data_IF_009959586461
#
_entry.id   IF_009959586461
#
_cell.length_a   1.000
_cell.length_b   1.000
_cell.length_c   1.000
_cell.angle_alpha   90.00
_cell.angle_beta   90.00
_cell.angle_gamma   90.00
#
_symmetry.space_group_name_H-M   'P 1'
#
loop_
_entity.id
_entity.type
_entity.pdbx_description
1 polymer ?
#
# COMPACT_ATOMS: atom_id res chain seq x y z
N UNK A 1 -34.40 -8.16 6.73
CA UNK A 1 -35.26 -7.03 6.54
C UNK A 1 -35.08 -5.90 8.14
N UNK A 2 -34.85 -4.79 7.73
CA UNK A 2 -34.82 -4.09 9.12
C UNK A 2 -36.01 -3.05 9.44
N UNK A 3 -36.53 -3.40 10.58
CA UNK A 3 -37.45 -2.19 10.51
C UNK A 3 -37.02 -0.98 10.99
N UNK A 4 -37.25 0.17 10.01
CA UNK A 4 -37.49 1.35 10.71
C UNK A 4 -38.53 2.11 10.69
N UNK A 5 -38.72 3.15 12.26
CA UNK A 5 -39.75 3.72 12.76
C UNK A 5 -39.27 5.39 12.12
N UNK A 6 -39.71 5.83 11.48
CA UNK A 6 -39.33 7.12 10.95
C UNK A 6 -40.55 7.41 10.07
N UNK A 7 -40.50 9.11 10.42
CA UNK A 7 -41.93 9.55 9.69
C UNK A 7 -41.18 10.97 8.82
N UNK A 8 -41.39 10.13 7.60
CA UNK A 8 -40.73 11.36 5.77
C UNK A 8 -42.30 12.36 6.24
N UNK A 9 -41.06 13.89 6.06
CA UNK A 9 -41.81 14.99 5.81
C UNK A 9 -42.41 15.17 4.33
N UNK A 10 -43.19 15.75 4.60
CA UNK A 10 -43.61 16.10 2.77
C UNK A 10 -42.65 17.10 2.62
N UNK A 11 -42.35 16.82 1.35
CA UNK A 11 -41.20 17.83 0.50
C UNK A 11 -39.76 17.73 0.56
N UNK A 12 -39.59 17.29 2.05
CA UNK A 12 -37.90 17.00 2.58
C UNK A 12 -37.50 15.97 1.93
N UNK A 13 -36.42 15.62 1.18
CA UNK A 13 -35.47 14.95 0.93
C UNK A 13 -34.58 14.04 1.76
N UNK A 14 -34.73 12.72 2.23
CA UNK A 14 -34.20 11.92 3.28
C UNK A 14 -33.37 10.48 2.90
N UNK A 15 -31.77 11.09 2.92
CA UNK A 15 -30.77 10.08 2.84
C UNK A 15 -31.04 8.82 3.48
N UNK A 16 -31.12 7.77 2.91
CA UNK A 16 -31.44 6.06 3.14
C UNK A 16 -29.71 5.53 3.62
N UNK A 17 -28.85 5.44 4.11
CA UNK A 17 -27.41 4.94 4.32
C UNK A 17 -27.77 3.76 4.64
N UNK A 18 -26.96 2.56 3.87
CA UNK A 18 -26.49 0.73 4.50
C UNK A 18 -25.30 0.99 4.61
N UNK A 19 -25.18 0.61 5.94
CA UNK A 19 -23.71 0.41 6.41
C UNK A 19 -23.39 -1.60 6.60
N UNK A 20 -22.17 -1.74 6.15
CA UNK A 20 -21.85 -3.44 6.68
C UNK A 20 -20.62 -3.14 6.88
N UNK A 21 -20.28 -4.12 8.10
CA UNK A 21 -19.19 -4.53 8.33
C UNK A 21 -18.24 -6.19 7.24
N UNK A 22 -17.35 -5.77 6.95
CA UNK A 22 -17.50 -6.92 5.79
C UNK A 22 -15.62 -7.53 6.47
N UNK A 23 -15.96 -8.65 6.88
CA UNK A 23 -14.93 -9.48 7.87
C UNK A 23 -14.45 -10.45 6.94
N UNK A 24 -13.04 -10.66 6.41
CA UNK A 24 -12.48 -11.41 6.12
C UNK A 24 -12.86 -12.67 6.71
N UNK A 25 -12.70 -13.76 5.47
CA UNK A 25 -13.12 -15.11 5.61
C UNK A 25 -12.05 -15.82 6.85
N UNK A 26 -12.05 -16.03 7.80
CA UNK A 26 -10.95 -16.93 8.42
C UNK A 26 -11.02 -18.36 8.14
N UNK A 27 -11.71 -18.72 7.08
CA UNK A 27 -12.11 -20.06 6.50
C UNK A 27 -12.98 -20.86 7.19
N UNK A 28 -13.69 -20.23 8.51
CA UNK A 28 -14.96 -20.85 8.77
C UNK A 28 -16.37 -20.43 8.66
N UNK A 29 -16.55 -19.65 7.54
CA UNK A 29 -17.50 -19.51 7.21
C UNK A 29 -18.49 -20.37 6.76
N UNK A 30 -19.88 -19.94 6.97
CA UNK A 30 -21.00 -21.26 6.37
C UNK A 30 -21.06 -21.94 4.95
N UNK A 31 -20.27 -20.91 4.00
CA UNK A 31 -20.61 -20.86 2.70
C UNK A 31 -18.54 -21.27 2.40
N UNK A 32 -17.69 -21.36 2.79
CA UNK A 32 -16.21 -21.83 2.77
C UNK A 32 -15.59 -20.44 1.97
N UNK A 33 -16.72 -19.46 1.58
CA UNK A 33 -15.74 -18.93 0.69
C UNK A 33 -15.13 -17.54 0.94
N UNK A 34 -13.84 -17.86 0.87
CA UNK A 34 -12.83 -16.64 1.35
C UNK A 34 -12.95 -15.27 -0.04
N UNK A 35 -12.87 -14.03 1.12
CA UNK A 35 -13.38 -13.14 0.16
C UNK A 35 -11.62 -13.04 -0.37
N UNK A 36 -11.96 -12.79 -1.88
CA UNK A 36 -10.75 -12.77 -2.94
C UNK A 36 -10.99 -11.23 -3.80
N UNK A 37 -9.89 -11.02 -4.14
CA UNK A 37 -9.53 -9.97 -4.94
C UNK A 37 -10.57 -9.84 -6.57
N UNK A 38 -11.26 -9.11 -6.28
CA UNK A 38 -12.65 -8.60 -8.00
C UNK A 38 -13.51 -9.05 -7.31
N UNK A 39 -14.15 -9.46 -6.14
CA UNK A 39 -15.45 -10.01 -5.34
C UNK A 39 -15.91 -8.20 -5.34
N UNK A 40 -17.39 -8.51 -5.86
CA UNK A 40 -18.33 -7.33 -5.78
C UNK A 40 -19.56 -7.60 -5.03
N UNK A 41 -19.90 -6.46 -4.34
CA UNK A 41 -21.16 -6.27 -3.55
C UNK A 41 -21.72 -5.36 -3.59
N UNK A 42 -22.71 -5.61 -4.19
CA UNK A 42 -23.72 -4.57 -4.81
C UNK A 42 -24.89 -4.64 -3.58
N UNK A 43 -25.72 -3.26 -3.03
CA UNK A 43 -26.79 -3.07 -2.47
C UNK A 43 -27.95 -3.03 -3.51
N UNK A 44 -29.48 -3.44 -3.40
CA UNK A 44 -29.96 -3.19 -3.68
C UNK A 44 -31.47 -2.72 -2.98
N UNK A 45 -31.80 -1.74 -3.04
CA UNK A 45 -33.06 -1.44 -2.05
C UNK A 45 -34.43 -2.13 -3.14
N UNK A 46 -35.12 -3.06 -2.69
CA UNK A 46 -36.63 -3.64 -3.29
C UNK A 46 -37.91 -2.72 -3.22
N UNK A 47 -38.36 -2.96 -4.27
CA UNK A 47 -40.32 -2.15 -3.40
C UNK A 47 -40.77 -2.31 -2.04
N UNK A 48 -41.35 -1.36 -1.54
CA UNK A 48 -41.45 -2.10 -0.39
C UNK A 48 -43.46 -2.41 -0.77
N UNK A 49 -43.96 -3.50 0.09
CA UNK A 49 -45.17 -3.63 0.09
C UNK A 49 -46.13 -3.75 1.48
N UNK A 50 -46.76 -2.42 1.11
CA UNK A 50 -47.77 -2.56 2.75
C UNK A 50 -46.96 -1.93 3.43
N UNK A 51 -45.63 -1.63 4.03
CA UNK A 51 -44.23 -0.90 4.51
C UNK A 51 -44.52 0.26 5.26
N UNK A 52 -45.59 1.18 4.97
CA UNK A 52 -45.76 2.57 5.62
C UNK A 52 -47.54 2.99 5.54
N UNK A 53 -47.48 4.07 6.58
CA UNK A 53 -49.09 4.02 6.41
C UNK A 53 -48.57 5.72 6.44
N UNK A 54 -49.85 6.44 5.78
CA UNK A 54 -49.90 7.71 5.55
C UNK A 54 -50.56 8.81 7.29
N UNK A 55 -49.69 9.47 7.80
CA UNK A 55 -50.06 9.87 8.70
C UNK A 55 -51.49 10.48 8.55
N UNK A 56 -52.27 11.13 7.67
CA UNK A 56 -53.41 11.41 7.82
C UNK A 56 -54.74 10.94 7.25
N UNK A 57 -54.40 9.89 5.89
CA UNK A 57 -55.56 9.05 5.70
C UNK A 57 -55.16 7.82 6.38
N UNK A 58 -54.38 7.23 7.03
CA UNK A 58 -54.18 6.02 7.55
C UNK A 58 -54.39 5.09 6.46
N UNK A 59 -54.40 5.12 5.26
CA UNK A 59 -53.91 4.32 4.38
C UNK A 59 -52.55 3.58 4.03
N UNK A 60 -52.41 2.24 4.01
CA UNK A 60 -50.89 1.53 4.17
C UNK A 60 -50.78 1.98 2.61
N UNK A 61 -49.20 2.21 2.26
CA UNK A 61 -48.13 2.38 0.77
C UNK A 61 -47.38 1.32 1.01
N UNK A 62 -46.54 1.02 -0.17
CA UNK A 62 -45.64 0.18 -0.75
C UNK A 62 -44.32 1.79 -0.35
N UNK A 63 -43.12 1.79 0.01
CA UNK A 63 -42.11 2.26 0.01
C UNK A 63 -41.04 1.83 0.21
N UNK A 64 -39.83 1.60 -1.25
CA UNK A 64 -40.05 2.79 -2.41
C UNK A 64 -41.80 2.25 -3.31
N UNK A 65 -42.33 2.98 -3.62
CA UNK A 65 -43.65 2.10 -4.46
C UNK A 65 -42.67 1.86 -6.08
N UNK A 66 -41.76 1.97 -6.15
CA UNK A 66 -41.08 1.44 -7.58
C UNK A 66 -39.57 0.95 -7.23
N UNK A 67 -38.94 0.10 -7.19
CA UNK A 67 -37.77 -0.34 -7.33
C UNK A 67 -36.84 0.76 -8.14
N UNK A 68 -35.81 1.77 -7.14
CA UNK A 68 -34.82 2.42 -7.40
C UNK A 68 -33.61 1.45 -8.59
N UNK A 69 -32.80 2.47 -9.03
CA UNK A 69 -31.87 1.40 -9.54
C UNK A 69 -31.17 1.07 -8.61
N UNK A 70 -30.30 0.00 -8.67
CA UNK A 70 -29.18 -0.61 -7.72
C UNK A 70 -28.13 0.39 -7.05
N UNK A 71 -27.46 0.00 -6.09
CA UNK A 71 -25.67 0.83 -6.41
C UNK A 71 -25.03 0.98 -6.46
N UNK A 72 -24.20 1.86 -6.26
CA UNK A 72 -22.52 1.18 -6.85
C UNK A 72 -22.42 0.21 -7.01
N UNK A 73 -21.27 -0.56 -7.05
CA UNK A 73 -20.71 -1.62 -7.03
C UNK A 73 -19.63 -1.51 -6.52
N UNK A 74 -19.54 -1.84 -5.41
CA UNK A 74 -18.05 -2.07 -4.59
C UNK A 74 -17.03 -3.76 -5.03
N UNK A 75 -16.05 -3.38 -5.09
CA UNK A 75 -15.13 -4.12 -5.61
C UNK A 75 -14.07 -4.30 -4.93
N UNK A 76 -13.82 -5.55 -4.46
CA UNK A 76 -12.28 -6.08 -3.33
C UNK A 76 -11.55 -5.93 -3.95
N UNK A 77 -10.35 -4.89 -3.50
CA UNK A 77 -8.88 -4.56 -4.19
C UNK A 77 -7.98 -5.44 -3.44
N UNK A 78 -6.55 -5.64 -3.62
CA UNK A 78 -5.61 -6.22 -2.71
C UNK A 78 -5.04 -4.78 -2.69
N UNK A 79 -4.60 -4.84 -1.61
CA UNK A 79 -3.31 -3.13 -0.91
C UNK A 79 -2.45 -3.82 -2.49
N UNK A 80 -1.62 -2.90 -2.94
CA UNK A 80 -0.66 -2.50 -4.08
C UNK A 80 0.61 -1.49 -3.67
N UNK A 81 1.54 -2.19 -3.77
CA UNK A 81 2.50 -1.33 -3.60
C UNK A 81 3.46 -1.24 -4.74
N UNK A 82 4.23 0.03 -5.63
CA UNK A 82 5.11 0.43 -6.53
C UNK A 82 6.28 0.35 -6.57
N UNK A 83 7.08 0.09 -6.97
CA UNK A 83 8.89 0.50 -6.36
C UNK A 83 9.21 1.32 -7.91
N UNK A 84 9.83 2.49 -7.80
CA UNK A 84 9.73 3.00 -9.00
C UNK A 84 11.64 4.07 -8.30
N UNK A 85 12.52 3.58 -9.17
CA UNK A 85 13.72 4.55 -9.43
C UNK A 85 13.38 5.93 -9.04
N UNK A 86 14.29 6.79 -8.16
CA UNK A 86 13.89 8.49 -8.48
C UNK A 86 14.52 8.25 -9.65
N UNK A 87 14.27 9.26 -10.45
CA UNK A 87 14.55 9.97 -12.08
C UNK A 87 15.65 10.50 -12.08
N UNK A 88 15.87 11.28 -10.82
CA UNK A 88 16.63 12.40 -10.59
C UNK A 88 18.28 11.92 -10.36
N UNK A 89 18.23 10.72 -9.70
CA UNK A 89 19.30 9.25 -9.19
C UNK A 89 19.79 8.53 -10.45
N UNK A 90 20.06 9.64 -11.73
CA UNK A 90 21.12 8.39 -12.59
C UNK A 90 21.91 8.19 -12.42
N UNK A 91 22.39 7.56 -13.41
CA UNK A 91 23.99 7.19 -13.51
C UNK A 91 25.34 7.66 -13.08
N UNK A 92 26.27 7.90 -12.26
CA UNK A 92 27.26 8.51 -11.55
C UNK A 92 28.40 7.83 -11.55
N UNK A 93 29.47 8.57 -11.39
CA UNK A 93 30.50 8.65 -11.37
C UNK A 93 31.29 9.34 -10.15
N UNK A 94 31.79 8.09 -9.59
CA UNK A 94 32.93 8.80 -7.99
C UNK A 94 34.50 8.14 -8.34
N UNK A 95 35.57 8.70 -7.56
CA UNK A 95 36.81 8.37 -6.86
C UNK A 95 36.67 7.78 -5.86
N UNK A 96 37.33 6.28 -5.97
CA UNK A 96 37.39 5.73 -4.60
C UNK A 96 38.87 6.38 -3.78
N UNK A 97 38.21 6.01 -2.07
CA UNK A 97 37.76 5.55 -1.53
C UNK A 97 36.57 6.69 -0.85
N UNK A 98 35.25 6.07 -0.72
CA UNK A 98 34.54 7.55 -0.33
C UNK A 98 33.44 6.86 0.85
N UNK A 99 33.22 7.52 1.76
CA UNK A 99 32.16 6.97 2.87
C UNK A 99 30.88 7.71 2.82
N UNK A 100 30.01 6.34 3.18
CA UNK A 100 28.63 7.00 3.16
C UNK A 100 28.11 7.66 1.97
N UNK A 101 28.43 6.64 0.61
CA UNK A 101 28.42 6.90 -0.88
C UNK A 101 26.69 6.78 -0.82
N UNK A 102 26.26 7.48 -1.64
CA UNK A 102 24.70 6.86 -1.66
C UNK A 102 24.34 5.97 -3.46
N UNK A 103 24.16 4.78 -3.17
CA UNK A 103 24.24 3.99 -3.99
C UNK A 103 23.44 3.98 -5.06
N UNK A 104 21.89 4.31 -4.15
CA UNK A 104 21.06 4.37 -4.70
C UNK A 104 18.84 5.18 -4.27
N UNK A 105 18.41 5.29 -4.69
CA UNK A 105 17.47 6.20 -4.62
C UNK A 105 16.08 5.10 -5.03
N UNK A 106 14.94 4.85 -4.12
CA UNK A 106 13.74 4.55 -5.19
C UNK A 106 12.47 5.45 -3.94
N UNK A 107 11.39 5.42 -4.81
CA UNK A 107 10.58 5.65 -4.20
C UNK A 107 9.23 4.47 -3.92
N UNK A 108 8.90 4.12 -2.77
CA UNK A 108 7.90 2.81 -2.44
C UNK A 108 6.58 3.68 -2.49
N UNK A 109 5.77 3.32 -3.35
CA UNK A 109 4.58 4.07 -2.94
C UNK A 109 2.95 2.98 -2.71
N UNK A 110 2.05 3.10 -1.79
CA UNK A 110 1.44 2.49 -1.57
C UNK A 110 0.26 2.53 -2.32
N UNK A 111 -0.77 1.31 -3.08
CA UNK A 111 -2.04 2.04 -3.26
C UNK A 111 -3.09 2.50 -2.28
N UNK A 112 -4.17 2.82 -2.48
CA UNK A 112 -5.46 3.36 -2.07
C UNK A 112 -6.09 2.36 -1.18
N UNK A 113 -5.93 1.53 -1.39
CA UNK A 113 -7.05 0.39 -0.99
C UNK A 113 -6.59 0.46 0.47
N UNK A 114 -5.52 0.26 1.41
CA UNK A 114 -5.05 -0.01 2.40
C UNK A 114 -3.97 0.31 2.64
N UNK A 115 -3.41 0.29 3.88
CA UNK A 115 -1.89 0.41 4.48
C UNK A 115 -0.92 -0.90 3.99
N UNK A 116 0.49 -0.48 4.26
CA UNK A 116 1.39 -1.98 3.65
C UNK A 116 2.34 -1.70 4.36
N UNK A 117 2.39 -3.21 5.24
CA UNK A 117 3.42 -3.03 6.59
C UNK A 117 4.38 -4.00 5.25
N UNK A 118 6.03 -2.99 5.57
CA UNK A 118 7.19 -2.97 5.51
C UNK A 118 8.11 -3.78 6.28
N UNK A 119 8.42 -4.94 6.26
CA UNK A 119 9.39 -5.78 7.27
C UNK A 119 11.17 -5.98 6.90
N UNK A 120 11.27 -5.63 5.40
CA UNK A 120 12.85 -5.79 5.41
C UNK A 120 12.79 -4.99 3.75
N UNK A 121 13.84 -4.38 3.34
CA UNK A 121 14.22 -4.69 1.78
C UNK A 121 15.68 -5.19 1.50
N UNK A 122 15.76 -6.18 0.48
CA UNK A 122 16.65 -6.41 0.13
C UNK A 122 16.87 -6.17 -1.36
N UNK A 123 18.63 -5.82 -1.28
CA UNK A 123 18.99 -5.12 -2.38
C UNK A 123 20.09 -6.31 -3.22
N UNK A 124 20.03 -5.99 -4.23
CA UNK A 124 20.61 -7.05 -5.54
C UNK A 124 21.78 -6.33 -5.95
N UNK A 125 22.99 -6.42 -6.19
CA UNK A 125 23.49 -5.54 -6.77
C UNK A 125 25.08 -6.00 -7.85
N UNK A 126 24.08 -5.59 -8.77
CA UNK A 126 25.35 -6.01 -10.41
C UNK A 126 26.22 -5.49 -10.35
N UNK A 127 27.61 -6.29 -10.62
CA UNK A 127 29.38 -5.64 -10.46
C UNK A 127 30.23 -5.79 -11.67
N UNK A 128 30.20 -5.43 -12.75
CA UNK A 128 31.15 -4.83 -13.66
C UNK A 128 32.32 -3.92 -13.66
N UNK A 129 33.21 -4.43 -14.58
CA UNK A 129 33.95 -3.47 -15.26
C UNK A 129 35.27 -4.27 -15.80
N UNK A 130 35.85 -3.35 -16.84
CA UNK A 130 36.74 -3.10 -17.83
C UNK A 130 38.14 -2.88 -17.51
N UNK A 131 38.89 -4.33 -17.44
CA UNK A 131 40.58 -3.84 -17.30
C UNK A 131 40.91 -4.40 -15.41
N UNK A 132 41.27 -5.82 -15.72
CA UNK A 132 41.92 -5.82 -14.42
C UNK A 132 41.14 -6.16 -13.07
N UNK A 133 40.75 -5.28 -12.80
CA UNK A 133 40.03 -5.94 -11.05
C UNK A 133 38.24 -5.33 -11.36
N UNK A 134 37.58 -6.66 -11.31
CA UNK A 134 36.08 -5.67 -11.43
C UNK A 134 35.77 -5.26 -10.15
N UNK A 135 34.87 -4.89 -9.96
CA UNK A 135 34.33 -4.07 -8.63
C UNK A 135 33.28 -5.36 -8.08
N UNK A 136 33.89 -5.39 -6.61
CA UNK A 136 32.69 -6.93 -5.98
C UNK A 136 32.39 -6.19 -4.64
N UNK A 137 31.40 -7.06 -4.49
CA UNK A 137 30.95 -6.95 -3.13
C UNK A 137 31.95 -7.05 -2.09
N UNK A 138 32.86 -6.96 -1.87
CA UNK A 138 34.47 -7.07 -1.04
C UNK A 138 34.75 -5.39 -1.29
N UNK A 139 34.50 -4.86 -1.64
CA UNK A 139 34.75 -3.52 -2.15
C UNK A 139 34.02 -2.66 -1.19
N UNK A 140 32.47 -3.08 -0.61
CA UNK A 140 31.65 -2.30 -0.20
C UNK A 140 31.98 -2.69 1.55
N UNK A 141 31.32 -1.76 2.41
CA UNK A 141 30.83 -2.12 3.97
C UNK A 141 30.23 -0.92 4.59
N UNK A 142 29.64 -1.25 5.39
CA UNK A 142 28.86 -0.32 6.41
C UNK A 142 27.39 0.18 5.46
N UNK A 143 27.19 -0.67 4.97
CA UNK A 143 26.02 -0.74 3.93
C UNK A 143 24.91 -0.42 5.18
N UNK A 144 24.08 0.64 4.81
CA UNK A 144 22.27 0.96 5.69
C UNK A 144 21.55 1.22 4.41
N UNK A 145 20.81 1.60 4.57
CA UNK A 145 19.24 2.04 4.07
C UNK A 145 18.94 3.29 4.63
N UNK A 146 18.20 4.36 4.63
CA UNK A 146 17.42 5.59 5.03
C UNK A 146 16.13 4.99 4.35
N UNK A 147 15.14 5.74 5.07
CA UNK A 147 14.10 5.49 4.64
C UNK A 147 12.81 6.60 5.53
N UNK A 148 12.13 7.93 4.29
CA UNK A 148 11.48 8.55 4.82
C UNK A 148 9.77 8.87 4.12
N UNK A 149 8.93 8.29 5.21
CA UNK A 149 7.37 8.32 4.58
C UNK A 149 6.85 10.01 4.60
N UNK A 150 6.67 10.59 3.48
CA UNK A 150 6.34 11.61 2.87
C UNK A 150 7.36 12.79 3.08
N UNK A 151 6.80 13.63 4.22
CA UNK A 151 7.60 14.50 4.62
C UNK A 151 8.05 14.36 5.98
N UNK A 152 7.81 13.30 6.50
CA UNK A 152 8.32 12.75 7.61
C UNK A 152 9.67 13.07 8.56
N UNK A 153 10.02 12.30 9.12
CA UNK A 153 11.39 12.38 9.80
C UNK A 153 11.96 11.67 8.68
N UNK A 154 13.18 11.24 8.77
CA UNK A 154 14.59 10.09 8.06
C UNK A 154 14.51 9.09 9.36
N UNK A 155 14.58 8.03 8.45
CA UNK A 155 15.13 6.76 9.53
C UNK A 155 16.17 6.32 9.17
N UNK A 156 17.18 5.54 9.70
CA UNK A 156 18.16 5.55 9.21
C UNK A 156 18.33 3.79 9.68
N UNK A 157 18.34 2.67 9.05
CA UNK A 157 18.55 1.51 9.23
C UNK A 157 19.81 0.89 10.42
N UNK A 158 20.00 -0.02 10.76
CA UNK A 158 21.42 -0.99 11.15
C UNK A 158 22.36 -0.84 9.74
N UNK A 159 23.58 -1.11 10.28
CA UNK A 159 24.37 -0.69 9.62
C UNK A 159 24.67 -2.26 9.62
N UNK A 160 24.92 -3.33 8.10
CA UNK A 160 25.74 -4.06 7.90
C UNK A 160 27.39 -3.58 7.34
N UNK A 161 28.10 -4.00 8.49
CA UNK A 161 29.96 -4.02 8.41
C UNK A 161 30.49 -4.57 7.20
N UNK A 162 29.81 -6.14 6.89
CA UNK A 162 30.39 -7.05 5.56
C UNK A 162 29.54 -7.42 4.88
N UNK A 163 28.57 -6.24 3.81
CA UNK A 163 27.24 -6.61 3.43
C UNK A 163 27.61 -8.25 2.60
N UNK A 164 26.38 -8.53 2.01
CA UNK A 164 26.21 -9.87 1.06
C UNK A 164 25.94 -9.22 0.19
N UNK A 165 25.70 -9.85 -0.86
CA UNK A 165 24.97 -10.03 -2.06
C UNK A 165 23.94 -11.10 -2.88
N UNK A 166 22.74 -11.16 -2.41
CA UNK A 166 21.69 -9.86 -1.96
C UNK A 166 22.18 -9.15 -0.60
N UNK A 167 21.85 -7.85 0.02
CA UNK A 167 22.10 -7.53 0.97
C UNK A 167 20.72 -7.30 1.09
N UNK A 168 20.11 -7.92 2.56
CA UNK A 168 19.01 -7.92 3.28
C UNK A 168 18.96 -7.01 4.65
N UNK A 169 18.17 -6.12 4.64
CA UNK A 169 18.26 -4.74 5.81
C UNK A 169 16.41 -5.58 6.29
N UNK A 170 16.56 -5.19 7.59
CA UNK A 170 15.24 -5.11 8.51
C UNK A 170 15.21 -3.96 8.78
N UNK A 171 13.52 -3.72 8.58
CA UNK A 171 12.71 -2.29 8.66
C UNK A 171 11.82 -3.07 9.07
N UNK A 172 10.89 -1.98 10.01
CA UNK A 172 9.20 -2.28 10.26
C UNK A 172 8.78 -0.59 10.40
N UNK A 173 8.12 -0.94 9.14
CA UNK A 173 7.61 0.71 9.19
C UNK A 173 5.83 0.27 8.37
N UNK A 174 5.04 0.76 8.65
CA UNK A 174 3.62 1.03 7.95
C UNK A 174 3.55 2.28 6.74
N UNK A 175 3.61 1.62 5.79
CA UNK A 175 2.93 3.10 4.81
C UNK A 175 1.43 3.14 4.59
N UNK A 176 1.27 4.73 4.96
CA UNK A 176 -0.31 4.79 5.10
C UNK A 176 -0.60 4.53 3.43
N UNK A 177 -2.08 3.68 3.23
CA UNK A 177 -2.73 3.54 1.80
C UNK A 177 -2.59 5.26 1.23
N UNK A 178 -2.49 5.22 -0.37
CA UNK A 178 -2.12 6.48 -0.97
C UNK A 178 -0.99 7.66 -0.68
N UNK A 179 0.28 6.59 0.15
CA UNK A 179 1.41 7.82 0.91
C UNK A 179 2.86 7.16 -0.01
N UNK A 180 3.79 7.98 0.10
CA UNK A 180 4.75 7.38 -0.66
C UNK A 180 6.29 7.28 0.33
N UNK A 181 7.13 6.29 0.52
CA UNK A 181 8.13 6.36 1.18
C UNK A 181 9.64 6.85 0.22
N UNK A 182 10.68 7.48 0.54
CA UNK A 182 11.65 7.96 -0.11
C UNK A 182 12.34 6.88 0.26
N UNK A 183 12.99 5.38 -0.41
CA UNK A 183 14.21 4.75 0.25
C UNK A 183 15.33 5.10 -0.93
N UNK A 184 16.49 5.77 -0.09
CA UNK A 184 17.81 5.44 -0.50
C UNK A 184 18.57 4.47 -0.01
N UNK A 185 19.93 3.94 -0.68
CA UNK A 185 21.14 3.37 0.16
C UNK A 185 22.14 3.05 -0.11
N UNK A 186 22.99 3.23 1.29
CA UNK A 186 24.43 3.94 1.47
C UNK A 186 25.14 2.59 1.69
N UNK A 187 26.20 3.22 1.26
CA UNK A 187 27.68 2.13 1.47
C UNK A 187 28.65 3.04 1.88
N UNK A 188 29.68 2.29 2.15
CA UNK A 188 31.39 2.76 1.94
C UNK A 188 32.15 2.06 1.03
N UNK A 189 32.70 2.64 0.32
CA UNK A 189 33.22 2.47 -1.09
C UNK A 189 34.88 2.45 -0.52
N UNK A 190 35.79 0.75 -0.87
CA UNK A 190 36.98 0.89 -0.73
C UNK A 190 37.70 1.12 -1.72
N UNK A 191 39.01 0.98 -2.07
CA UNK A 191 39.94 0.46 -2.82
C UNK A 191 40.29 -0.77 -2.25
N UNK A 192 40.07 -1.37 -4.00
CA UNK A 192 40.31 -2.83 -4.01
C UNK A 192 41.85 -3.53 -3.27
N UNK A 193 41.98 -4.76 -3.22
CA UNK A 193 43.35 -4.65 -3.09
C UNK A 193 43.91 -5.16 -4.78
N UNK A 194 45.02 -4.51 -5.09
CA UNK A 194 45.75 -3.83 -6.62
C UNK A 194 45.39 -2.87 -7.00
N UNK A 195 45.13 -1.45 -6.12
CA UNK A 195 44.88 -0.20 -7.07
C UNK A 195 46.31 0.74 -6.24
N UNK A 196 47.29 -0.36 -5.30
CA UNK A 196 48.69 0.46 -4.75
C UNK A 196 49.47 1.25 -5.97
N UNK A 197 49.75 1.81 -6.27
CA UNK A 197 50.47 2.65 -6.92
C UNK A 197 51.19 3.78 -5.26
#
# INVERSE_FOLDING_TARGET
EYAINYTFQPGVETVVELYADIYDNDGLGANGGVIVVNDKIQAKLVTGTANATRQTSLGVIGVPATAPSDSSTITVSSGQASLTMVPSYGNRSTVLPQTGYQLGSWTLTAGTAEDINVNGLSFDMTFGGSGGTAFAITHMADMYATYQIGSGAVVTTSVTPSPSNPNSVSVSFTLPKGQTATINLFSNLKVGPGTGR
#
